data_IF_991573114037
#
_entry.id   IF_991573114037
#
_cell.length_a   1.000
_cell.length_b   1.000
_cell.length_c   1.000
_cell.angle_alpha   90.00
_cell.angle_beta   90.00
_cell.angle_gamma   90.00
#
_symmetry.space_group_name_H-M   'P 1'
#
loop_
_entity.id
_entity.type
_entity.pdbx_description
1 polymer ?
#
# COMPACT_ATOMS: atom_id res chain seq x y z
N UNK A 1 7.09 9.46 3.90
CA UNK A 1 8.38 9.57 3.81
C UNK A 1 8.68 9.87 2.58
N UNK A 2 8.62 9.17 1.73
CA UNK A 2 8.59 9.40 0.18
C UNK A 2 7.46 9.42 -1.03
N UNK A 3 7.38 10.26 -1.96
CA UNK A 3 5.95 10.86 -2.72
C UNK A 3 5.86 9.72 -4.17
N UNK A 4 7.22 9.54 -4.39
CA UNK A 4 7.38 8.60 -5.56
C UNK A 4 8.03 6.70 -5.22
N UNK A 5 7.33 5.99 -5.12
CA UNK A 5 7.99 4.68 -4.92
C UNK A 5 8.39 3.91 -6.19
N UNK A 6 9.27 4.38 -6.70
CA UNK A 6 9.66 3.82 -7.55
C UNK A 6 10.44 2.29 -7.67
N UNK A 7 11.36 1.60 -6.56
CA UNK A 7 11.60 0.94 -5.73
C UNK A 7 12.16 1.67 -4.87
N UNK A 8 13.40 0.19 -4.18
CA UNK A 8 13.75 0.34 -3.02
C UNK A 8 15.14 0.70 -2.55
N UNK A 9 15.75 1.36 -4.01
CA UNK A 9 17.16 2.16 -4.00
C UNK A 9 17.02 2.87 -3.04
N UNK A 10 15.75 4.36 -2.64
CA UNK A 10 16.41 5.17 -1.82
C UNK A 10 15.56 4.96 -0.75
N UNK A 11 15.08 3.52 -0.14
CA UNK A 11 13.91 3.56 1.11
C UNK A 11 15.44 3.27 1.80
N UNK A 12 15.25 4.16 3.23
CA UNK A 12 15.58 4.03 4.37
C UNK A 12 14.95 3.21 5.35
N UNK A 13 15.56 2.49 6.46
CA UNK A 13 15.50 1.58 7.42
C UNK A 13 14.01 1.87 7.79
N UNK A 14 13.65 2.89 8.33
CA UNK A 14 12.84 3.87 8.66
C UNK A 14 11.16 3.73 8.03
N UNK A 15 11.83 3.84 6.54
CA UNK A 15 10.72 3.89 5.38
C UNK A 15 10.53 2.17 5.56
N UNK A 16 10.73 1.34 5.26
CA UNK A 16 10.21 0.04 5.17
C UNK A 16 10.06 -0.60 6.44
N UNK A 17 10.10 -0.19 7.95
CA UNK A 17 9.58 -0.17 8.76
C UNK A 17 8.25 0.25 9.49
N UNK A 18 7.84 1.90 8.18
CA UNK A 18 6.86 2.12 8.60
C UNK A 18 5.72 1.08 7.73
N UNK A 19 6.15 0.92 6.00
CA UNK A 19 5.45 0.11 5.26
C UNK A 19 4.91 -0.63 6.16
N UNK A 20 5.65 -1.80 7.00
CA UNK A 20 5.42 -3.14 7.58
C UNK A 20 4.49 -2.67 8.38
N UNK A 21 5.08 -1.90 9.39
CA UNK A 21 4.12 -1.84 10.53
C UNK A 21 2.55 -1.56 10.00
N UNK A 22 2.62 -0.55 8.67
CA UNK A 22 0.82 -0.71 8.18
C UNK A 22 0.56 -1.56 7.80
N UNK A 23 1.50 -1.81 7.16
CA UNK A 23 0.89 -3.64 6.11
C UNK A 23 0.08 -4.29 7.16
N UNK A 24 0.63 -4.77 8.45
CA UNK A 24 0.44 -5.53 9.27
C UNK A 24 -1.29 -5.00 10.30
N UNK A 25 -0.96 -3.62 10.47
CA UNK A 25 -2.36 -3.28 10.60
C UNK A 25 -3.32 -3.25 10.20
N UNK A 26 -3.59 -2.77 8.77
CA UNK A 26 -4.33 -3.23 7.30
C UNK A 26 -4.80 -4.97 7.39
N UNK A 27 -3.98 -5.60 7.34
CA UNK A 27 -4.42 -7.26 7.71
C UNK A 27 -5.17 -7.70 8.49
N UNK A 28 -4.96 -6.78 9.96
CA UNK A 28 -5.91 -6.94 11.04
C UNK A 28 -7.04 -6.42 10.65
N UNK A 29 -6.97 -5.09 9.95
CA UNK A 29 -8.69 -4.93 9.50
C UNK A 29 -9.46 -5.78 8.39
N UNK A 30 -8.54 -6.61 7.93
CA UNK A 30 -9.31 -7.67 6.88
C UNK A 30 -10.09 -8.82 7.81
N UNK A 31 -9.56 -8.74 9.39
CA UNK A 31 -10.36 -10.10 9.85
C UNK A 31 -11.51 -9.59 10.82
N UNK A 32 -11.95 -8.20 10.63
CA UNK A 32 -13.01 -7.84 11.12
C UNK A 32 -14.11 -8.10 10.41
N UNK A 33 -15.14 -8.06 11.52
CA UNK A 33 -16.80 -7.84 10.94
C UNK A 33 -16.82 -6.90 9.62
N UNK A 34 -16.55 -5.88 9.39
CA UNK A 34 -16.37 -4.52 8.84
C UNK A 34 -15.06 -5.01 8.12
N UNK A 35 -14.80 -5.12 7.05
CA UNK A 35 -13.42 -5.29 6.56
C UNK A 35 -13.11 -3.97 5.90
N UNK A 36 -13.69 -2.86 5.86
CA UNK A 36 -13.65 -1.23 5.12
C UNK A 36 -13.33 -0.67 6.20
N UNK A 37 -11.90 0.13 5.49
CA UNK A 37 -11.97 1.91 6.57
C UNK A 37 -11.63 2.71 5.37
N UNK A 38 -12.54 4.35 5.70
CA UNK A 38 -12.23 4.65 4.58
C UNK A 38 -11.22 5.54 4.04
N UNK A 39 -9.97 4.83 4.28
CA UNK A 39 -8.71 5.69 4.37
C UNK A 39 -8.83 6.48 2.70
N UNK A 40 -8.90 5.82 1.94
CA UNK A 40 -8.77 5.96 0.55
C UNK A 40 -10.10 6.47 -0.68
N UNK A 41 -11.33 7.24 0.55
CA UNK A 41 -12.46 7.05 0.15
C UNK A 41 -12.06 8.49 -0.72
N UNK A 42 -13.00 8.61 -1.39
CA UNK A 42 -13.08 9.83 -2.70
C UNK A 42 -11.54 10.18 -3.02
N UNK A 43 -10.72 9.00 -3.56
CA UNK A 43 -9.66 8.72 -3.81
C UNK A 43 -9.66 7.88 -5.22
N UNK A 44 -9.24 8.50 -6.74
CA UNK A 44 -9.38 7.47 -7.61
C UNK A 44 -7.96 7.27 -7.83
N UNK A 45 -7.70 6.07 -8.03
CA UNK A 45 -6.13 5.14 -8.38
C UNK A 45 -6.29 5.16 -9.87
N UNK A 46 -5.33 5.12 -10.82
CA UNK A 46 -5.23 5.11 -11.59
C UNK A 46 -4.10 3.96 -11.92
N UNK A 47 -4.41 2.27 -12.94
CA UNK A 47 -3.52 1.55 -12.51
C UNK A 47 -3.94 1.14 -14.12
N UNK A 48 -2.23 1.67 -14.54
CA UNK A 48 -1.36 1.66 -15.86
C UNK A 48 -0.62 0.42 -16.60
N UNK A 49 -0.89 -0.50 -17.33
CA UNK A 49 -0.12 -1.28 -17.25
C UNK A 49 0.06 -1.73 -18.79
N UNK A 50 1.66 -1.71 -19.36
CA UNK A 50 1.67 -1.74 -20.80
C UNK A 50 1.62 -3.60 -20.99
N UNK A 51 1.86 -4.29 -20.07
CA UNK A 51 1.77 -5.72 -20.29
C UNK A 51 1.07 -6.20 -19.27
N UNK A 52 0.62 -7.36 -19.72
CA UNK A 52 -0.06 -8.14 -18.48
C UNK A 52 0.41 -8.57 -17.53
N UNK A 53 -0.38 -8.35 -16.46
CA UNK A 53 0.02 -8.51 -14.58
C UNK A 53 -1.22 -8.84 -14.43
N UNK A 54 -1.38 -10.31 -13.79
CA UNK A 54 -2.71 -10.54 -12.92
C UNK A 54 -2.06 -10.63 -11.70
N UNK A 55 -1.06 -10.68 -10.56
CA UNK A 55 -0.45 -10.78 -9.21
C UNK A 55 -0.37 -8.61 -9.24
N UNK A 56 0.01 -8.12 -9.55
CA UNK A 56 -0.29 -7.07 -8.84
C UNK A 56 -1.38 -5.73 -8.82
#
# INVERSE_FOLDING_TARGET
SVNHLLGIKYLNRDDIELIFNTADQFKEVLNRPIRKVPSLRDITIANLFFENSTRT
#
